data_IF_132169859691
#
_entry.id   IF_132169859691
#
_cell.length_a   1.000
_cell.length_b   1.000
_cell.length_c   1.000
_cell.angle_alpha   90.00
_cell.angle_beta   90.00
_cell.angle_gamma   90.00
#
_symmetry.space_group_name_H-M   'P 1'
#
loop_
_entity.id
_entity.type
_entity.pdbx_description
1 polymer ?
#
# COMPACT_ATOMS: atom_id res chain seq x y z
N UNK A 1 -12.03 -42.05 -51.47
CA UNK A 1 -12.43 -42.29 -50.33
C UNK A 1 -13.79 -41.26 -49.64
N UNK A 2 -14.66 -42.52 -48.64
CA UNK A 2 -14.96 -41.67 -47.78
C UNK A 2 -15.48 -42.44 -46.74
N UNK A 3 -15.67 -42.30 -45.05
CA UNK A 3 -15.82 -42.42 -44.11
C UNK A 3 -15.63 -41.77 -42.73
N UNK A 4 -16.09 -41.53 -41.96
CA UNK A 4 -17.79 -41.34 -40.95
C UNK A 4 -18.15 -40.30 -40.48
N UNK A 5 -19.42 -40.28 -40.12
CA UNK A 5 -20.26 -39.71 -39.41
C UNK A 5 -20.02 -39.90 -37.60
N UNK A 6 -20.49 -38.90 -36.94
CA UNK A 6 -20.76 -39.07 -35.72
C UNK A 6 -19.34 -38.00 -34.39
N UNK A 7 -19.60 -37.57 -33.62
CA UNK A 7 -20.10 -37.03 -32.98
C UNK A 7 -20.47 -35.61 -32.47
N UNK A 8 -21.25 -35.79 -32.33
CA UNK A 8 -22.13 -34.41 -31.81
C UNK A 8 -22.14 -34.38 -30.31
N UNK A 9 -22.31 -33.39 -29.82
CA UNK A 9 -22.14 -33.24 -28.83
C UNK A 9 -20.29 -32.40 -28.46
N UNK A 10 -20.58 -30.99 -27.87
CA UNK A 10 -21.38 -30.50 -27.09
C UNK A 10 -21.23 -29.03 -27.54
N UNK A 11 -21.94 -28.08 -28.28
CA UNK A 11 -22.51 -26.99 -28.01
C UNK A 11 -23.81 -27.10 -27.55
N UNK A 12 -23.74 -26.68 -26.48
CA UNK A 12 -24.57 -26.15 -25.69
C UNK A 12 -24.43 -26.58 -23.79
N UNK A 13 -24.08 -25.61 -23.43
CA UNK A 13 -24.00 -24.98 -22.09
C UNK A 13 -24.49 -22.99 -22.04
N UNK A 14 -25.63 -22.93 -22.42
CA UNK A 14 -26.67 -22.11 -21.45
C UNK A 14 -25.70 -21.18 -20.77
N UNK A 15 -25.46 -20.16 -21.04
CA UNK A 15 -26.45 -19.07 -20.47
C UNK A 15 -26.23 -19.26 -19.14
N UNK A 16 -25.15 -18.80 -18.15
CA UNK A 16 -25.25 -18.69 -17.04
C UNK A 16 -25.66 -17.66 -16.76
N UNK A 17 -27.01 -16.95 -16.85
CA UNK A 17 -27.28 -16.06 -16.34
C UNK A 17 -26.80 -15.83 -14.83
N UNK A 18 -25.86 -15.36 -14.48
CA UNK A 18 -25.40 -14.53 -13.25
C UNK A 18 -26.54 -13.79 -12.79
N UNK A 19 -27.55 -13.80 -11.84
CA UNK A 19 -28.88 -12.91 -11.77
C UNK A 19 -27.78 -11.40 -11.31
N UNK A 20 -28.54 -10.27 -11.83
CA UNK A 20 -27.94 -8.96 -11.13
C UNK A 20 -27.89 -9.08 -9.57
N UNK A 21 -26.80 -8.93 -8.81
CA UNK A 21 -26.73 -9.31 -7.58
C UNK A 21 -27.17 -7.48 -7.08
N UNK A 22 -29.24 -7.57 -6.98
CA UNK A 22 -29.45 -6.51 -6.25
C UNK A 22 -28.94 -6.53 -4.94
N UNK A 23 -28.27 -5.31 -4.28
CA UNK A 23 -27.54 -4.88 -3.57
C UNK A 23 -28.74 -4.14 -3.01
N UNK A 24 -29.58 -4.40 -2.32
CA UNK A 24 -30.77 -3.73 -1.61
C UNK A 24 -30.14 -3.88 -0.10
N UNK A 25 -29.92 -2.22 -0.28
CA UNK A 25 -29.99 -1.61 1.45
C UNK A 25 -29.23 -2.28 2.50
N UNK A 26 -28.19 -2.13 2.89
CA UNK A 26 -27.76 -2.40 4.32
C UNK A 26 -27.77 -0.84 4.81
N UNK A 27 -29.09 -0.59 5.25
CA UNK A 27 -28.65 0.21 6.46
C UNK A 27 -28.59 0.14 7.89
N UNK A 28 -27.34 0.06 7.84
CA UNK A 28 -25.95 -0.25 8.87
C UNK A 28 -25.99 0.55 9.43
N UNK A 29 -26.91 1.26 10.51
CA UNK A 29 -26.35 2.09 11.70
C UNK A 29 -25.27 1.85 12.22
N UNK A 30 -23.82 2.17 12.28
CA UNK A 30 -22.84 1.85 13.28
C UNK A 30 -22.53 3.13 13.72
N UNK A 31 -23.16 3.21 14.82
CA UNK A 31 -22.57 3.95 16.28
C UNK A 31 -21.93 4.71 16.49
N UNK A 32 -22.28 6.11 16.66
CA UNK A 32 -21.08 7.38 16.85
C UNK A 32 -20.38 6.72 18.12
N UNK A 33 -19.41 6.75 18.26
CA UNK A 33 -18.84 6.38 19.57
C UNK A 33 -18.74 7.49 20.21
N UNK A 34 -19.37 8.06 21.51
CA UNK A 34 -19.35 9.51 22.04
C UNK A 34 -18.00 9.40 22.30
N UNK A 35 -17.39 10.56 22.78
CA UNK A 35 -16.24 11.70 23.87
C UNK A 35 -16.85 10.44 25.38
N UNK A 36 -15.28 10.30 25.71
CA UNK A 36 -15.01 10.68 27.11
C UNK A 36 -14.14 9.66 27.88
N UNK A 37 -12.71 10.65 28.00
CA UNK A 37 -12.39 10.41 29.17
C UNK A 37 -10.79 11.76 29.13
N UNK A 38 -11.39 12.67 29.71
CA UNK A 38 -10.60 13.74 30.30
C UNK A 38 -9.96 13.80 31.32
N UNK A 39 -9.10 13.77 31.83
CA UNK A 39 -8.15 14.26 33.15
C UNK A 39 -6.45 13.06 33.49
N UNK A 40 -5.69 13.37 33.53
CA UNK A 40 -5.38 14.44 34.84
C UNK A 40 -4.24 15.50 34.15
N UNK A 41 -4.75 16.81 33.97
CA UNK A 41 -3.77 17.55 35.12
C UNK A 41 -3.88 17.75 36.05
N UNK A 42 -2.80 17.71 36.73
CA UNK A 42 -2.75 18.05 38.38
C UNK A 42 -1.73 19.23 38.02
N UNK A 43 -2.05 20.11 38.57
CA UNK A 43 -1.41 21.13 39.03
C UNK A 43 -0.90 21.61 40.52
N UNK A 44 0.39 21.28 40.30
CA UNK A 44 1.77 21.45 41.61
C UNK A 44 1.29 21.80 43.02
N UNK A 45 2.04 21.17 43.68
CA UNK A 45 3.26 22.17 44.36
C UNK A 45 4.18 22.13 44.65
N UNK A 46 5.24 23.07 44.41
CA UNK A 46 7.05 22.98 44.64
C UNK A 46 7.11 22.10 46.13
N UNK A 47 8.06 21.57 46.03
CA UNK A 47 8.33 20.95 47.65
C UNK A 47 9.93 20.28 46.93
N UNK A 48 10.85 21.29 47.23
CA UNK A 48 11.98 20.54 47.41
C UNK A 48 12.88 19.42 47.91
N UNK A 49 13.31 18.43 47.49
CA UNK A 49 13.58 17.28 48.07
C UNK A 49 14.19 16.34 47.49
N UNK A 50 15.49 15.76 47.81
CA UNK A 50 16.04 14.35 47.41
C UNK A 50 15.17 13.43 47.54
N UNK A 51 15.68 12.60 46.30
CA UNK A 51 16.25 11.07 45.97
C UNK A 51 15.53 10.39 45.92
N UNK A 52 14.80 9.29 45.51
CA UNK A 52 15.39 8.07 45.55
C UNK A 52 14.49 7.19 44.30
N UNK A 53 15.51 6.53 43.39
CA UNK A 53 15.30 5.48 42.94
C UNK A 53 14.09 4.74 42.71
N UNK A 54 13.52 5.27 41.81
CA UNK A 54 12.85 4.05 40.89
C UNK A 54 13.36 3.71 39.09
N UNK A 55 13.96 2.46 39.32
CA UNK A 55 14.57 1.91 38.31
C UNK A 55 13.29 1.99 37.02
N UNK A 56 13.68 2.88 36.50
CA UNK A 56 12.89 2.42 34.72
C UNK A 56 13.31 1.80 34.27
N UNK A 57 12.48 0.54 34.28
CA UNK A 57 12.84 -0.42 33.26
C UNK A 57 12.11 -0.06 32.05
N UNK A 58 12.67 0.91 31.44
CA UNK A 58 11.88 1.58 30.26
C UNK A 58 12.45 -0.04 29.00
N UNK A 59 11.82 -0.43 29.29
CA UNK A 59 11.81 -1.78 27.88
C UNK A 59 11.84 -0.71 27.18
N UNK A 60 13.17 -0.90 25.87
CA UNK A 60 13.13 0.03 24.76
C UNK A 60 10.95 -0.93 24.13
N UNK A 61 10.59 0.29 24.04
CA UNK A 61 9.50 -0.14 22.89
C UNK A 61 10.49 -0.40 21.65
N UNK A 62 10.28 -1.21 21.27
CA UNK A 62 10.55 -1.17 20.06
C UNK A 62 9.36 -0.92 19.36
N UNK A 63 9.25 0.26 18.96
CA UNK A 63 8.73 0.90 17.79
C UNK A 63 9.46 0.34 16.77
N UNK A 64 8.71 -1.08 16.40
CA UNK A 64 8.87 -1.54 14.71
C UNK A 64 9.16 -0.94 14.54
N UNK A 65 10.03 -0.79 13.31
CA UNK A 65 10.51 0.22 12.44
C UNK A 65 8.61 -0.51 11.29
N UNK A 66 8.04 0.37 11.14
CA UNK A 66 7.26 0.29 10.31
C UNK A 66 7.79 -0.24 8.89
N UNK A 67 7.65 -1.63 8.72
CA UNK A 67 8.03 -2.54 7.53
C UNK A 67 8.53 -1.86 6.29
N UNK A 68 8.98 -1.18 5.94
CA UNK A 68 9.15 -0.94 4.42
C UNK A 68 9.88 -1.62 2.81
N UNK A 69 9.90 -1.32 1.98
CA UNK A 69 9.76 -2.16 0.62
C UNK A 69 9.72 -1.23 0.04
N UNK A 70 10.86 -1.38 -0.86
CA UNK A 70 11.37 -0.89 -2.45
C UNK A 70 10.53 -1.98 -3.67
N UNK A 71 10.36 -0.81 -4.47
CA UNK A 71 9.23 -1.39 -5.36
C UNK A 71 9.93 -0.48 -6.61
N UNK A 72 10.59 -1.24 -7.82
CA UNK A 72 10.87 -0.60 -8.87
C UNK A 72 9.49 -0.65 -9.86
N UNK A 73 9.47 0.65 -10.95
CA UNK A 73 8.57 0.55 -11.75
C UNK A 73 9.30 0.13 -13.07
N UNK A 74 8.41 -0.60 -13.86
CA UNK A 74 8.69 -1.82 -15.20
C UNK A 74 7.37 -0.94 -16.26
N UNK A 75 6.64 0.03 -15.74
CA UNK A 75 5.38 0.89 -17.11
C UNK A 75 6.47 1.30 -17.58
N UNK A 76 5.69 2.38 -18.57
CA UNK A 76 5.67 3.10 -19.82
C UNK A 76 5.56 4.57 -19.02
N UNK A 77 6.53 5.27 -19.36
CA UNK A 77 6.44 6.97 -18.81
C UNK A 77 4.82 7.45 -19.10
N UNK A 78 4.46 7.71 -18.07
CA UNK A 78 3.25 8.25 -17.51
C UNK A 78 2.17 7.58 -17.02
N UNK A 79 2.61 6.41 -16.73
CA UNK A 79 1.81 5.00 -16.21
C UNK A 79 2.40 5.25 -14.40
N UNK A 80 3.23 5.96 -13.98
CA UNK A 80 3.54 5.70 -12.66
C UNK A 80 2.49 5.46 -11.47
N UNK A 81 1.06 5.94 -11.56
CA UNK A 81 0.32 5.73 -10.82
C UNK A 81 -0.16 4.34 -10.59
N UNK A 82 -0.34 3.96 -12.18
CA UNK A 82 -0.68 2.37 -11.94
C UNK A 82 0.33 1.37 -11.17
N UNK A 83 -0.04 0.66 -9.73
CA UNK A 83 0.42 0.44 -8.67
C UNK A 83 0.84 -0.85 -9.01
N UNK A 84 -0.16 -1.54 -10.20
CA UNK A 84 0.41 -2.56 -10.55
C UNK A 84 1.43 -2.99 -11.72
N UNK A 85 2.14 -1.53 -11.93
CA UNK A 85 3.37 -2.16 -12.59
C UNK A 85 4.82 -1.56 -11.71
N UNK A 86 4.48 -1.94 -10.55
CA UNK A 86 5.32 -1.54 -9.35
C UNK A 86 5.87 -2.90 -8.35
N UNK A 87 6.91 -3.54 -9.06
CA UNK A 87 7.44 -5.06 -8.92
C UNK A 87 8.26 -4.92 -7.87
N UNK A 88 8.06 -5.33 -6.28
CA UNK A 88 9.13 -5.71 -5.07
C UNK A 88 10.51 -5.84 -5.99
N UNK A 89 11.71 -5.15 -5.15
CA UNK A 89 12.91 -5.76 -5.61
C UNK A 89 13.60 -5.22 -3.81
N UNK A 90 14.66 -6.20 -3.88
CA UNK A 90 15.03 -6.79 -2.75
C UNK A 90 16.42 -5.68 -3.12
N UNK A 91 16.98 -5.22 -4.19
CA UNK A 91 18.18 -4.19 -4.48
C UNK A 91 17.66 -3.27 -5.47
N UNK A 92 17.92 -1.98 -4.33
CA UNK A 92 17.58 -0.52 -4.88
C UNK A 92 18.61 0.34 -5.95
N UNK A 93 19.74 -0.58 -5.43
CA UNK A 93 20.60 0.10 -6.21
C UNK A 93 21.54 0.02 -7.49
N UNK A 94 21.47 -1.20 -7.76
CA UNK A 94 21.71 -1.59 -8.98
C UNK A 94 21.56 -0.72 -10.73
N UNK A 95 20.45 -0.47 -10.50
CA UNK A 95 19.87 0.27 -12.07
C UNK A 95 18.43 1.24 -11.85
N UNK A 96 18.85 1.72 -10.62
CA UNK A 96 17.13 1.96 -9.82
C UNK A 96 16.35 2.90 -11.12
N UNK A 97 17.09 3.62 -12.17
CA UNK A 97 16.64 4.47 -13.33
C UNK A 97 17.35 4.19 -14.61
N UNK A 98 17.19 3.31 -14.84
CA UNK A 98 17.95 2.77 -16.32
C UNK A 98 16.58 3.22 -17.51
N UNK A 99 16.36 3.79 -18.62
CA UNK A 99 15.33 3.77 -19.31
C UNK A 99 14.41 5.35 -19.16
N UNK A 100 13.37 5.05 -19.71
CA UNK A 100 12.65 6.37 -19.84
C UNK A 100 11.55 6.85 -18.56
N UNK A 101 11.52 6.22 -17.84
CA UNK A 101 10.70 6.20 -16.90
C UNK A 101 10.99 7.77 -16.00
N UNK A 102 9.89 8.31 -15.51
CA UNK A 102 9.99 9.18 -14.79
C UNK A 102 10.31 9.10 -13.13
N UNK A 103 9.20 8.47 -12.39
CA UNK A 103 9.41 7.75 -11.56
C UNK A 103 10.04 5.91 -11.41
N UNK A 104 11.00 5.81 -10.88
CA UNK A 104 11.62 4.37 -11.13
C UNK A 104 11.92 3.85 -10.08
N UNK A 105 12.27 4.12 -8.79
CA UNK A 105 11.78 3.12 -7.68
C UNK A 105 11.73 3.90 -6.31
N UNK A 106 11.03 3.14 -5.45
CA UNK A 106 10.39 4.34 -4.12
C UNK A 106 10.49 2.92 -3.30
N UNK A 107 10.22 4.09 -2.24
CA UNK A 107 10.12 2.98 -1.12
C UNK A 107 9.03 3.29 -0.56
N UNK A 108 8.06 2.12 0.10
CA UNK A 108 7.05 2.42 0.65
C UNK A 108 6.72 1.79 1.61
N UNK A 109 5.84 2.43 2.87
CA UNK A 109 5.06 2.18 4.23
C UNK A 109 5.08 0.56 3.99
N UNK A 110 5.07 0.14 4.59
CA UNK A 110 4.62 -1.07 4.76
C UNK A 110 2.32 -1.43 4.80
N UNK A 111 2.43 -0.46 5.61
CA UNK A 111 0.92 -0.11 5.42
C UNK A 111 -0.31 -0.08 4.34
N UNK A 112 0.60 0.55 3.23
CA UNK A 112 0.52 0.37 1.85
C UNK A 112 0.48 -0.83 0.72
N UNK A 113 1.51 -2.03 2.05
CA UNK A 113 1.37 -3.10 0.82
C UNK A 113 0.59 -4.68 1.48
N UNK A 114 0.39 -5.34 0.66
CA UNK A 114 -0.05 -6.60 1.30
C UNK A 114 0.79 -8.08 0.22
N UNK A 115 0.43 -9.06 0.85
CA UNK A 115 1.35 -10.31 0.24
C UNK A 115 0.11 -10.91 -0.46
N UNK A 116 1.36 -10.98 -1.77
CA UNK A 116 0.04 -11.97 -2.91
C UNK A 116 0.23 -13.34 -2.60
N UNK A 117 -0.80 -14.28 -3.51
CA UNK A 117 -0.67 -15.79 -2.97
C UNK A 117 0.91 -16.56 -3.12
N UNK A 118 1.84 -15.46 -3.56
CA UNK A 118 2.47 -16.23 -4.57
C UNK A 118 3.99 -15.70 -2.72
N UNK A 119 3.57 -14.77 -2.07
CA UNK A 119 4.14 -14.84 -1.05
C UNK A 119 5.08 -13.62 -1.24
N UNK A 120 4.69 -12.71 -2.67
CA UNK A 120 5.03 -11.23 -2.58
C UNK A 120 4.74 -10.18 -2.41
N UNK A 121 5.54 -9.00 -1.63
CA UNK A 121 4.63 -7.63 -1.98
C UNK A 121 4.32 -7.00 -3.36
N UNK A 122 2.80 -6.63 -2.98
CA UNK A 122 2.23 -5.64 -4.27
C UNK A 122 1.93 -4.51 -3.02
N UNK A 123 1.39 -3.25 -4.39
CA UNK A 123 0.93 -2.37 -3.54
C UNK A 123 -0.57 -2.54 -3.65
N UNK A 124 -1.21 -1.44 -2.60
CA UNK A 124 -3.03 -2.00 -2.40
C UNK A 124 -3.72 -1.08 -2.71
N UNK A 125 -2.90 0.03 -3.10
CA UNK A 125 -3.82 1.44 -4.03
C UNK A 125 -2.36 2.30 -4.92
N UNK A 126 -2.74 2.51 -5.61
CA UNK A 126 -2.41 4.08 -6.64
C UNK A 126 -1.33 4.56 -6.26
N UNK A 127 -0.13 4.22 -6.53
CA UNK A 127 1.04 5.04 -6.26
C UNK A 127 1.17 7.12 -6.59
N UNK A 128 0.51 8.08 -5.43
CA UNK A 128 0.61 9.56 -5.62
C UNK A 128 1.32 9.82 -6.57
N UNK A 129 1.44 10.55 -7.15
CA UNK A 129 2.40 10.87 -8.42
C UNK A 129 2.02 12.84 -8.10
N UNK A 130 3.22 13.61 -8.40
CA UNK A 130 3.03 14.78 -8.38
C UNK A 130 3.47 15.21 -10.00
N UNK A 131 2.76 15.90 -10.90
CA UNK A 131 3.29 16.65 -12.58
C UNK A 131 4.25 17.65 -12.04
N UNK A 132 5.65 16.92 -12.44
CA UNK A 132 6.82 18.08 -12.76
C UNK A 132 6.87 18.42 -14.09
N UNK A 133 6.77 19.44 -14.83
CA UNK A 133 7.47 19.53 -15.84
C UNK A 133 6.85 19.00 -17.18
N UNK A 134 5.35 17.90 -16.94
CA UNK A 134 4.90 17.13 -18.10
C UNK A 134 5.37 15.61 -17.42
N UNK A 135 5.90 15.56 -16.43
CA UNK A 135 6.40 14.37 -16.28
C UNK A 135 5.88 13.96 -14.77
N UNK A 136 5.64 12.61 -14.54
CA UNK A 136 4.65 12.11 -13.50
C UNK A 136 5.81 11.33 -12.59
N UNK A 137 5.81 12.33 -11.27
CA UNK A 137 7.19 11.60 -10.29
C UNK A 137 6.34 11.63 -9.28
N UNK A 138 6.89 9.95 -8.64
CA UNK A 138 6.30 9.91 -7.08
C UNK A 138 6.41 11.19 -5.88
N UNK A 139 4.99 11.21 -5.25
CA UNK A 139 5.06 12.29 -4.75
C UNK A 139 5.45 11.90 -3.05
N UNK A 140 6.41 12.49 -2.79
CA UNK A 140 7.14 12.20 -1.26
C UNK A 140 6.96 12.91 -0.01
N UNK A 141 5.86 13.42 -0.18
CA UNK A 141 4.78 13.84 -0.02
C UNK A 141 3.66 13.29 1.14
N UNK A 142 3.26 12.03 -0.07
CA UNK A 142 2.34 11.52 0.69
C UNK A 142 2.80 10.52 1.73
N UNK A 143 2.18 9.92 2.33
CA UNK A 143 2.12 9.47 3.77
C UNK A 143 2.61 7.65 3.41
N UNK A 144 2.68 7.68 1.89
CA UNK A 144 2.54 6.20 1.06
C UNK A 144 4.02 5.84 1.02
N UNK A 145 4.98 7.11 0.32
CA UNK A 145 6.33 7.10 -0.23
C UNK A 145 7.10 8.01 0.77
N UNK A 146 8.08 6.58 1.03
CA UNK A 146 9.40 7.09 1.98
C UNK A 146 10.27 7.66 1.64
N UNK A 147 10.45 7.21 0.46
CA UNK A 147 11.81 7.70 -0.63
C UNK A 147 11.35 7.67 -2.24
N UNK A 148 11.66 8.31 -3.28
CA UNK A 148 11.37 8.31 -4.11
C UNK A 148 13.05 8.25 -5.36
N UNK A 149 13.05 7.65 -6.08
CA UNK A 149 14.13 7.80 -7.48
C UNK A 149 13.45 8.05 -8.43
N UNK A 150 14.01 9.41 -9.13
CA UNK A 150 13.33 10.02 -10.47
C UNK A 150 14.61 10.24 -11.05
N UNK A 151 14.47 9.97 -12.64
CA UNK A 151 14.61 9.98 -13.64
C UNK A 151 14.67 12.04 -14.11
N UNK A 152 13.86 11.92 -14.07
CA UNK A 152 13.12 13.80 -14.61
C UNK A 152 12.54 14.08 -13.23
N UNK A 153 13.31 15.09 -12.84
CA UNK A 153 12.26 15.39 -11.04
C UNK A 153 12.26 16.63 -11.57
#
# INVERSE_FOLDING_TARGET
MPSNKLYNQIQNFKLFAMKALKIKYLKGAFTVFALCLIGTVSAAPNGNGEEKDDAKNTTPVETKKADSYYFKFNGSPGQETDETLWEQTDNPGAEACSGANDGCLIEVDGDFTTTNSSNERILTQPVPVVNASGHLNPDTSSSMILSASNRNP
#
